data_IF_271602489185
#
_entry.id   IF_271602489185
#
_cell.length_a   1.000
_cell.length_b   1.000
_cell.length_c   1.000
_cell.angle_alpha   90.00
_cell.angle_beta   90.00
_cell.angle_gamma   90.00
#
_symmetry.space_group_name_H-M   'P 1'
#
loop_
_entity.id
_entity.type
_entity.pdbx_description
1 polymer ?
#
# COMPACT_ATOMS: atom_id res chain seq x y z
N UNK A 1 11.78 -14.07 -10.38
CA UNK A 1 11.03 -14.57 -8.80
C UNK A 1 10.70 -13.77 -8.82
N UNK A 2 9.42 -13.17 -8.98
CA UNK A 2 8.58 -12.09 -7.98
C UNK A 2 7.61 -12.03 -8.13
N UNK A 3 7.65 -13.35 -6.87
CA UNK A 3 5.90 -13.49 -6.10
C UNK A 3 5.67 -14.27 -5.03
N UNK A 4 7.10 -13.97 -4.12
CA UNK A 4 7.08 -14.50 -3.00
C UNK A 4 6.14 -13.82 -1.98
N UNK A 5 4.90 -14.92 -2.02
CA UNK A 5 3.66 -15.34 -0.76
C UNK A 5 4.31 -14.96 0.53
N UNK A 6 5.52 -14.64 0.96
CA UNK A 6 6.47 -15.14 2.02
C UNK A 6 7.31 -13.70 2.55
N UNK A 7 7.01 -13.13 3.07
CA UNK A 7 8.09 -11.99 3.96
C UNK A 7 9.13 -12.48 4.31
N UNK A 8 10.19 -12.08 4.79
CA UNK A 8 11.33 -11.88 5.88
C UNK A 8 11.15 -12.06 7.13
N UNK A 9 11.48 -13.16 7.88
CA UNK A 9 11.39 -12.98 9.24
C UNK A 9 11.73 -11.27 9.59
N UNK A 10 10.79 -10.71 10.09
CA UNK A 10 10.91 -9.29 10.58
C UNK A 10 10.69 -8.28 9.13
N UNK A 11 10.13 -8.94 8.60
CA UNK A 11 9.16 -7.96 7.53
C UNK A 11 8.04 -7.85 7.29
N UNK A 12 7.72 -6.79 7.55
CA UNK A 12 6.06 -5.98 6.89
C UNK A 12 5.62 -5.74 5.69
N UNK A 13 4.08 -6.31 6.09
CA UNK A 13 3.10 -5.96 4.83
C UNK A 13 2.88 -4.28 4.16
N UNK A 14 3.39 -3.68 3.27
CA UNK A 14 2.81 -2.02 2.76
C UNK A 14 1.54 -2.35 2.58
N UNK A 15 0.55 -1.60 3.18
CA UNK A 15 -0.32 -1.37 2.28
C UNK A 15 -0.80 -0.80 1.31
N UNK A 16 -1.38 -0.63 0.07
CA UNK A 16 -1.14 0.48 -1.01
C UNK A 16 -2.48 0.63 -1.36
N UNK A 17 -2.92 1.46 -1.94
CA UNK A 17 -4.35 1.73 -2.37
C UNK A 17 -4.36 1.42 -4.07
N UNK A 18 -5.65 0.75 -3.87
CA UNK A 18 -6.33 -0.43 -4.96
C UNK A 18 -6.01 1.42 -6.43
N UNK A 19 -7.31 1.84 -6.11
CA UNK A 19 -7.23 3.46 -6.56
C UNK A 19 -5.94 3.71 -7.18
N UNK A 20 -5.45 3.99 -6.64
CA UNK A 20 -3.65 4.83 -7.24
C UNK A 20 -2.95 3.27 -8.12
N UNK A 21 -3.21 2.26 -7.60
CA UNK A 21 -2.43 1.24 -8.21
C UNK A 21 -3.38 1.04 -9.78
N UNK A 22 -4.61 1.33 -9.89
CA UNK A 22 -5.26 1.51 -10.85
C UNK A 22 -4.47 2.62 -12.02
N UNK A 23 -4.48 3.97 -11.41
CA UNK A 23 -4.14 5.16 -12.35
C UNK A 23 -2.52 4.46 -12.35
N UNK A 24 -1.41 4.06 -11.69
CA UNK A 24 -0.64 4.02 -11.78
C UNK A 24 -0.27 2.67 -13.54
N UNK A 25 -1.29 1.58 -13.44
CA UNK A 25 -1.25 0.35 -14.44
C UNK A 25 -2.35 1.07 -15.63
N UNK A 26 -3.16 2.07 -15.47
CA UNK A 26 -3.12 3.36 -16.57
C UNK A 26 -2.09 4.18 -17.23
N UNK A 27 -1.51 4.55 -16.52
CA UNK A 27 -0.49 5.31 -16.59
C UNK A 27 0.45 4.51 -17.77
N UNK A 28 1.20 2.92 -17.33
CA UNK A 28 1.61 2.57 -18.21
C UNK A 28 1.43 1.77 -18.94
N UNK A 29 -0.15 2.21 -19.32
CA UNK A 29 -0.69 1.99 -20.74
C UNK A 29 -0.68 3.10 -21.58
N UNK A 30 -0.14 4.21 -21.29
CA UNK A 30 0.02 5.85 -22.18
C UNK A 30 -0.76 6.21 -22.00
N UNK A 31 -1.80 6.48 -20.49
CA UNK A 31 -2.67 7.64 -19.79
C UNK A 31 -1.69 8.09 -19.05
N UNK A 32 -2.29 9.44 -18.18
CA UNK A 32 -1.30 10.38 -17.63
C UNK A 32 -0.42 9.98 -16.12
N UNK A 33 0.63 10.17 -15.65
CA UNK A 33 1.30 9.98 -14.50
C UNK A 33 -0.03 9.36 -13.54
N UNK A 34 0.07 8.62 -12.59
CA UNK A 34 -0.64 8.28 -11.02
C UNK A 34 -1.00 9.41 -10.08
N UNK A 35 0.21 10.25 -10.19
CA UNK A 35 0.82 11.20 -9.25
C UNK A 35 1.32 10.71 -7.75
N UNK A 36 1.18 11.32 -6.58
CA UNK A 36 1.60 10.60 -5.51
C UNK A 36 0.82 9.74 -5.42
N UNK A 37 1.32 8.49 -4.14
CA UNK A 37 0.86 7.37 -3.57
C UNK A 37 -0.32 7.94 -2.68
N UNK A 38 -1.40 8.13 -2.62
CA UNK A 38 -2.57 8.31 -1.70
C UNK A 38 -3.38 7.14 -1.05
N UNK A 39 -2.74 6.99 0.26
CA UNK A 39 -3.39 6.20 0.76
C UNK A 39 -4.31 6.38 2.00
N UNK A 40 -5.01 7.94 1.85
CA UNK A 40 -5.91 8.39 2.48
C UNK A 40 -7.37 8.08 2.11
N UNK A 41 -7.39 6.94 0.79
CA UNK A 41 -8.44 6.00 0.15
C UNK A 41 -8.71 5.47 1.43
N UNK A 42 -8.05 4.98 1.98
CA UNK A 42 -8.65 3.74 2.75
C UNK A 42 -8.36 4.21 4.43
N UNK A 43 -7.26 5.28 4.42
CA UNK A 43 -7.29 5.69 5.82
C UNK A 43 -7.65 6.89 6.22
N UNK A 44 -7.75 7.54 7.52
CA UNK A 44 -8.04 8.60 7.88
C UNK A 44 -6.73 9.90 8.14
N UNK A 45 -7.22 11.05 8.41
CA UNK A 45 -5.77 11.69 8.16
C UNK A 45 -5.04 11.85 9.34
N UNK A 46 -5.65 11.43 10.61
CA UNK A 46 -4.57 10.92 11.88
C UNK A 46 -4.44 9.18 11.31
N UNK A 47 -4.12 8.79 10.43
CA UNK A 47 -3.29 7.01 10.21
C UNK A 47 -4.48 5.83 10.31
N UNK A 48 -6.09 6.50 10.97
CA UNK A 48 -6.22 4.90 11.39
C UNK A 48 -7.41 4.83 10.25
N UNK A 49 -7.34 3.08 10.03
CA UNK A 49 -8.24 2.45 8.87
C UNK A 49 -9.69 3.63 9.29
N UNK A 50 -10.29 3.56 7.57
CA UNK A 50 -11.51 3.70 7.45
C UNK A 50 -12.07 2.73 8.00
N UNK A 51 -13.39 2.46 8.32
CA UNK A 51 -14.89 1.57 8.49
C UNK A 51 -14.38 0.77 6.91
N UNK A 52 -14.76 -0.43 6.82
CA UNK A 52 -15.38 -1.14 6.13
C UNK A 52 -14.72 -1.34 4.51
N UNK A 53 -13.78 -0.95 5.09
CA UNK A 53 -12.22 -0.79 4.02
C UNK A 53 -11.42 -2.48 4.18
N UNK A 54 -11.85 -3.37 2.42
CA UNK A 54 -11.21 -4.40 1.90
C UNK A 54 -10.17 -4.63 1.12
N UNK A 55 -9.58 -5.40 1.40
CA UNK A 55 -8.51 -5.94 0.59
C UNK A 55 -9.32 -6.47 -0.87
N UNK A 56 -8.12 -5.97 -1.85
CA UNK A 56 -8.59 -6.77 -3.03
C UNK A 56 -9.17 -5.27 -3.62
N UNK A 57 -9.94 -4.92 -3.15
CA UNK A 57 -11.15 -3.81 -3.58
C UNK A 57 -10.54 -2.09 -3.49
N UNK A 58 -9.95 -1.99 -1.63
CA UNK A 58 -9.73 -0.61 -1.02
C UNK A 58 -7.91 -0.62 -1.59
N UNK A 59 -7.26 -1.47 -0.79
CA UNK A 59 -5.96 -1.55 -0.97
C UNK A 59 -5.23 -3.35 -0.98
N UNK A 60 -4.04 -3.26 -1.35
CA UNK A 60 -3.46 -4.66 -1.66
C UNK A 60 -2.09 -4.51 -0.14
N UNK A 61 -1.35 -5.77 -0.18
CA UNK A 61 -0.16 -5.42 0.63
C UNK A 61 1.09 -5.99 -0.78
N UNK A 62 2.16 -5.05 -0.70
CA UNK A 62 3.50 -4.99 -1.58
C UNK A 62 4.14 -5.42 0.14
N UNK A 63 5.21 -5.80 -1.11
CA UNK A 63 6.82 -6.06 0.10
C UNK A 63 6.94 -4.51 0.15
N UNK A 64 8.05 -5.06 1.05
CA UNK A 64 9.11 -3.71 1.22
C UNK A 64 9.88 -2.98 -0.16
N UNK A 65 10.10 -3.80 -0.63
CA UNK A 65 10.92 -3.74 -2.44
C UNK A 65 10.11 -2.98 -3.26
N UNK A 66 9.08 -3.70 -3.20
CA UNK A 66 8.36 -2.92 -4.22
C UNK A 66 7.72 -1.38 -3.78
N UNK A 67 7.15 -1.66 -2.50
CA UNK A 67 7.00 -0.30 -1.31
C UNK A 67 8.12 1.10 -2.14
N UNK A 68 9.19 0.48 -1.89
CA UNK A 68 10.33 1.33 -2.32
C UNK A 68 10.50 2.30 -3.65
N UNK A 69 10.60 0.66 -4.35
CA UNK A 69 10.17 1.54 -5.79
C UNK A 69 9.28 2.20 -6.00
N UNK A 70 7.94 2.04 -5.75
CA UNK A 70 6.71 3.37 -5.67
C UNK A 70 6.86 4.56 -5.23
N UNK A 71 7.51 4.64 -3.60
CA UNK A 71 7.38 5.65 -3.03
C UNK A 71 8.84 6.46 -3.70
N UNK A 72 9.80 6.24 -4.07
CA UNK A 72 11.35 6.38 -4.46
C UNK A 72 10.52 7.65 -6.21
N UNK A 73 10.08 6.98 -6.89
CA UNK A 73 9.76 7.54 -7.60
C UNK A 73 8.54 8.44 -7.81
N UNK A 74 7.39 8.43 -7.11
CA UNK A 74 5.87 9.00 -7.04
C UNK A 74 5.87 9.71 -5.71
N UNK A 75 6.57 9.53 -4.60
CA UNK A 75 6.41 9.87 -3.58
C UNK A 75 5.07 9.61 -2.84
N UNK A 76 4.69 10.43 -1.95
CA UNK A 76 3.27 10.10 -1.25
C UNK A 76 2.95 9.87 -0.22
N UNK A 77 2.05 8.84 0.01
CA UNK A 77 1.88 8.50 1.67
C UNK A 77 0.53 8.34 1.57
N UNK A 78 0.13 8.38 3.66
CA UNK A 78 0.97 7.71 3.82
C UNK A 78 1.18 6.33 3.59
N UNK A 79 2.69 6.10 4.65
CA UNK A 79 2.86 4.82 4.83
C UNK A 79 1.57 3.95 6.10
N UNK A 80 1.66 2.51 5.50
CA UNK A 80 0.62 1.84 6.62
C UNK A 80 1.58 0.34 6.44
N UNK A 81 1.69 0.12 7.36
CA UNK A 81 2.53 -1.07 7.56
C UNK A 81 1.93 -2.29 8.22
N UNK A 82 1.46 -3.88 8.18
CA UNK A 82 1.00 -4.62 9.08
C UNK A 82 1.52 -5.58 8.85
N UNK A 83 1.47 -6.72 9.81
CA UNK A 83 2.54 -7.88 10.07
C UNK A 83 1.47 -8.95 9.38
N UNK A 84 0.36 -8.71 9.37
CA UNK A 84 -0.67 -9.64 7.76
C UNK A 84 -1.18 -8.15 6.75
N UNK A 85 -1.16 -8.92 5.84
CA UNK A 85 -2.26 -8.09 4.59
C UNK A 85 -3.92 -8.53 4.75
N UNK A 86 -3.73 -7.03 6.41
CA UNK A 86 -5.18 -7.04 6.63
C UNK A 86 -4.82 -5.46 7.78
N UNK A 87 -5.45 -4.47 6.85
CA UNK A 87 -5.51 -3.17 7.47
C UNK A 87 -6.18 -2.95 8.96
N UNK A 88 -6.79 -4.04 9.68
CA UNK A 88 -7.18 -3.95 11.06
C UNK A 88 -5.95 -4.57 12.10
N UNK A 89 -5.50 -5.69 11.35
CA UNK A 89 -4.17 -5.72 12.25
C UNK A 89 -3.71 -4.92 12.73
N UNK A 90 -2.63 -4.70 14.32
CA UNK A 90 -2.15 -3.73 15.12
C UNK A 90 -0.88 -3.11 13.82
N UNK A 91 -0.94 -2.01 13.48
CA UNK A 91 0.32 -1.45 13.53
C UNK A 91 1.75 -2.30 14.12
N UNK A 92 2.96 -2.83 13.85
CA UNK A 92 4.01 -3.43 14.16
C UNK A 92 4.99 -2.35 15.04
N UNK A 93 5.03 -1.11 14.34
CA UNK A 93 5.74 0.16 15.03
C UNK A 93 5.32 0.56 16.52
N UNK A 94 4.01 -0.10 16.49
CA UNK A 94 3.12 1.08 18.09
C UNK A 94 3.07 -0.43 18.82
N UNK A 95 3.95 -1.17 19.05
CA UNK A 95 3.95 -2.46 19.49
C UNK A 95 5.33 -2.73 19.91
#
# INVERSE_FOLDING_TARGET
MIDTKVIGRDEYWFLISVAWLFSWHHFTSGGPPPGPIDNYSFLQKDGKPKEKMKRGTHYRGVNNSVWNYFVNIYGGGPICVRNKIDLYDPDPRNT
#
